data_IF_604667062155
#
_entry.id   IF_604667062155
#
_cell.length_a   1.000
_cell.length_b   1.000
_cell.length_c   1.000
_cell.angle_alpha   90.00
_cell.angle_beta   90.00
_cell.angle_gamma   90.00
#
_symmetry.space_group_name_H-M   'P 1'
#
loop_
_entity.id
_entity.type
_entity.pdbx_description
1 polymer ?
#
# COMPACT_ATOMS: atom_id res chain seq x y z
N UNK A 1 33.70 -11.13 -19.65
CA UNK A 1 33.28 -12.22 -18.68
C UNK A 1 32.41 -11.79 -17.92
N UNK A 2 31.87 -10.11 -18.08
CA UNK A 2 30.78 -9.59 -17.31
C UNK A 2 29.61 -9.72 -17.60
N UNK A 3 29.64 -10.17 -18.86
CA UNK A 3 28.18 -10.36 -19.88
C UNK A 3 27.49 -11.82 -19.41
N UNK A 4 28.40 -12.97 -18.99
CA UNK A 4 27.55 -14.21 -18.68
C UNK A 4 27.42 -14.20 -17.03
N UNK A 5 27.60 -13.23 -16.50
CA UNK A 5 27.68 -13.27 -15.08
C UNK A 5 25.85 -13.11 -14.73
N UNK A 6 25.47 -11.73 -15.70
CA UNK A 6 23.96 -11.41 -15.63
C UNK A 6 22.97 -12.38 -16.64
N UNK A 7 23.51 -13.57 -17.16
CA UNK A 7 22.55 -14.20 -17.96
C UNK A 7 22.03 -15.17 -17.19
N UNK A 8 23.40 -15.34 -16.06
CA UNK A 8 22.98 -16.81 -15.05
C UNK A 8 21.72 -16.42 -13.75
N UNK A 9 22.31 -14.98 -13.57
CA UNK A 9 21.23 -14.35 -12.47
C UNK A 9 20.24 -13.85 -12.85
N UNK A 10 19.90 -13.53 -13.76
CA UNK A 10 18.36 -13.70 -14.76
C UNK A 10 18.03 -15.35 -14.88
N UNK A 11 18.63 -16.36 -14.96
CA UNK A 11 18.18 -17.73 -14.92
C UNK A 11 17.76 -17.82 -13.48
N UNK A 12 18.66 -17.76 -12.85
CA UNK A 12 18.63 -18.08 -11.34
C UNK A 12 16.89 -17.65 -10.91
N UNK A 13 16.73 -16.39 -10.98
CA UNK A 13 15.28 -16.28 -10.91
C UNK A 13 14.75 -17.09 -11.67
N UNK A 14 14.87 -16.71 -12.91
CA UNK A 14 13.68 -17.46 -13.54
C UNK A 14 13.40 -19.00 -13.49
N UNK A 15 14.54 -20.19 -12.92
CA UNK A 15 14.73 -21.32 -12.71
C UNK A 15 14.00 -21.50 -10.99
N UNK A 16 13.66 -20.90 -10.01
CA UNK A 16 12.93 -21.19 -9.46
C UNK A 16 11.64 -21.21 -9.72
N UNK A 17 10.96 -20.54 -10.83
CA UNK A 17 9.81 -20.56 -11.30
C UNK A 17 9.69 -21.37 -12.25
N UNK A 18 10.49 -21.86 -12.60
CA UNK A 18 10.71 -23.53 -13.93
C UNK A 18 10.98 -24.76 -13.47
N UNK A 19 11.01 -24.68 -11.85
CA UNK A 19 11.45 -26.12 -11.72
C UNK A 19 10.31 -26.89 -10.81
N UNK A 20 9.16 -26.29 -10.73
CA UNK A 20 7.86 -26.68 -10.52
C UNK A 20 6.94 -27.57 -11.98
N UNK A 21 7.56 -27.46 -13.09
CA UNK A 21 7.29 -27.71 -14.63
C UNK A 21 7.03 -29.58 -14.99
N UNK A 22 8.13 -30.08 -14.29
CA UNK A 22 8.96 -31.43 -14.75
C UNK A 22 8.31 -32.55 -13.81
N UNK A 23 7.69 -32.93 -13.57
CA UNK A 23 7.59 -33.98 -12.81
C UNK A 23 5.54 -34.83 -13.27
N UNK A 24 5.27 -35.22 -14.61
CA UNK A 24 4.19 -36.04 -14.46
C UNK A 24 3.80 -36.43 -15.96
N UNK A 25 3.95 -38.31 -15.76
CA UNK A 25 3.98 -39.03 -16.56
C UNK A 25 4.80 -40.46 -16.71
N UNK A 26 4.53 -41.25 -16.07
CA UNK A 26 4.90 -42.91 -16.00
C UNK A 26 3.48 -43.48 -15.74
N UNK A 27 2.93 -44.14 -16.52
CA UNK A 27 1.99 -45.24 -17.06
C UNK A 27 2.52 -46.06 -16.31
N UNK A 28 2.33 -46.85 -14.82
CA UNK A 28 2.25 -48.00 -14.84
C UNK A 28 1.03 -49.09 -14.55
N UNK A 29 0.57 -50.26 -15.33
CA UNK A 29 -0.39 -50.90 -15.16
C UNK A 29 -0.44 -51.73 -14.30
N UNK A 30 -2.12 -51.74 -14.11
CA UNK A 30 -2.91 -52.73 -12.85
C UNK A 30 -2.23 -53.91 -12.88
N UNK A 31 -1.77 -54.85 -11.87
CA UNK A 31 -1.74 -56.25 -11.82
C UNK A 31 -2.70 -56.89 -10.28
N UNK A 32 -3.51 -57.74 -10.29
CA UNK A 32 -4.46 -58.17 -9.51
C UNK A 32 -3.77 -59.02 -8.61
N UNK A 33 -4.24 -59.19 -6.93
CA UNK A 33 -3.83 -60.27 -6.69
C UNK A 33 -4.08 -60.20 -5.08
N UNK A 34 -5.28 -60.18 -4.33
CA UNK A 34 -5.42 -61.26 -3.36
C UNK A 34 -4.32 -61.09 -1.80
N UNK A 35 -5.47 -60.70 -0.70
CA UNK A 35 -4.86 -61.03 0.28
C UNK A 35 -5.30 -60.45 1.53
N UNK A 36 -6.66 -60.36 2.36
CA UNK A 36 -6.52 -59.50 3.78
C UNK A 36 -6.19 -60.29 4.39
N UNK A 37 -4.88 -59.76 5.61
CA UNK A 37 -5.22 -60.12 7.18
C UNK A 37 -5.66 -59.10 7.81
N UNK A 38 -6.94 -58.88 9.02
CA UNK A 38 -7.35 -57.74 9.63
C UNK A 38 -5.88 -58.26 11.05
N UNK A 39 -5.70 -56.56 11.43
CA UNK A 39 -5.09 -56.65 12.18
C UNK A 39 -5.59 -55.66 13.35
N UNK A 40 -6.73 -55.82 14.43
CA UNK A 40 -6.71 -55.14 15.26
C UNK A 40 -5.27 -54.46 16.53
N UNK A 41 -4.93 -53.37 16.12
CA UNK A 41 -4.67 -52.39 17.56
C UNK A 41 -5.07 -52.24 19.07
N UNK A 42 -5.30 -52.89 19.63
CA UNK A 42 -5.70 -52.31 20.97
C UNK A 42 -4.58 -51.15 21.39
N UNK A 43 -4.79 -50.06 21.35
CA UNK A 43 -3.98 -48.85 22.09
C UNK A 43 -4.46 -48.27 23.43
N UNK A 44 -4.06 -48.54 24.23
CA UNK A 44 -4.56 -48.04 25.65
C UNK A 44 -4.53 -46.07 25.53
N UNK A 45 -5.33 -45.67 26.21
CA UNK A 45 -5.25 -44.18 26.12
C UNK A 45 -3.85 -43.70 26.92
N UNK A 46 -3.25 -43.10 26.41
CA UNK A 46 -2.11 -42.27 27.27
C UNK A 46 -2.54 -41.01 28.06
N UNK A 47 -2.13 -40.92 29.59
CA UNK A 47 -2.74 -39.91 29.92
C UNK A 47 -2.68 -38.13 28.97
N UNK A 48 -3.61 -37.25 29.24
CA UNK A 48 -3.68 -36.32 28.17
C UNK A 48 -2.95 -35.15 29.25
N UNK A 49 -1.48 -34.42 28.60
CA UNK A 49 -0.93 -33.53 29.47
C UNK A 49 -1.34 -32.78 29.26
N UNK A 50 -1.89 -32.63 30.84
CA UNK A 50 -2.70 -30.82 30.84
C UNK A 50 -1.33 -29.65 30.53
N UNK A 51 -1.38 -28.84 29.43
CA UNK A 51 -0.72 -27.67 29.33
C UNK A 51 -1.45 -26.99 29.99
N UNK A 52 -0.26 -26.11 30.81
CA UNK A 52 -0.42 -24.81 31.81
C UNK A 52 -0.44 -23.63 30.85
N UNK A 53 -1.45 -22.91 31.08
CA UNK A 53 -1.18 -21.35 30.44
C UNK A 53 -0.25 -20.68 30.29
N UNK A 54 0.72 -20.94 29.04
CA UNK A 54 2.23 -19.88 29.32
C UNK A 54 1.55 -18.36 29.20
N UNK A 55 1.68 -17.70 30.81
CA UNK A 55 1.34 -16.27 30.67
C UNK A 55 2.52 -15.51 30.00
N UNK A 56 1.92 -15.01 29.00
CA UNK A 56 2.57 -14.20 27.58
C UNK A 56 2.67 -12.97 28.71
N UNK A 57 3.92 -12.72 28.98
CA UNK A 57 4.77 -11.49 29.76
C UNK A 57 5.00 -10.45 28.17
N UNK A 58 3.89 -9.68 27.65
CA UNK A 58 3.79 -9.03 26.71
C UNK A 58 4.86 -7.59 27.21
N UNK A 59 5.86 -7.08 27.31
CA UNK A 59 5.97 -5.87 28.13
C UNK A 59 5.58 -4.96 27.46
N UNK A 60 4.39 -4.25 28.46
CA UNK A 60 3.75 -2.84 27.85
C UNK A 60 4.97 -1.85 28.34
N UNK A 61 5.26 -1.04 26.94
CA UNK A 61 6.09 0.15 26.29
C UNK A 61 7.02 -0.72 25.80
N UNK A 62 7.11 -0.82 24.36
CA UNK A 62 8.25 -0.50 23.65
C UNK A 62 8.24 0.60 22.53
N UNK A 63 8.63 1.41 22.42
CA UNK A 63 9.38 1.72 21.51
C UNK A 63 9.53 1.10 20.71
N UNK A 64 9.05 0.44 19.36
CA UNK A 64 9.05 -0.55 18.87
C UNK A 64 10.77 0.59 17.77
N UNK A 65 11.91 -0.17 18.01
CA UNK A 65 13.06 0.54 17.18
C UNK A 65 12.99 0.06 15.99
N UNK A 66 12.92 1.11 15.30
CA UNK A 66 13.03 0.83 13.48
C UNK A 66 14.21 0.11 13.05
N UNK A 67 14.84 -0.44 13.95
CA UNK A 67 16.40 -0.48 13.42
C UNK A 67 16.58 -2.74 13.26
N UNK A 68 14.72 -2.81 13.33
CA UNK A 68 15.19 -4.28 12.55
C UNK A 68 14.55 -4.41 11.52
N UNK A 69 13.71 -3.81 11.23
CA UNK A 69 13.07 -3.99 9.84
C UNK A 69 11.78 -5.20 10.04
N UNK A 70 11.52 -5.20 11.44
CA UNK A 70 10.20 -5.95 11.46
C UNK A 70 9.54 -5.69 12.54
N UNK A 71 7.96 -6.23 11.96
CA UNK A 71 6.81 -5.65 12.76
C UNK A 71 5.96 -7.31 13.45
N UNK A 72 6.84 -7.60 14.13
CA UNK A 72 6.34 -8.60 14.92
C UNK A 72 6.54 -9.80 14.08
N UNK A 73 6.43 -10.97 13.27
CA UNK A 73 6.65 -12.01 12.26
C UNK A 73 6.97 -11.40 10.68
N UNK A 74 5.91 -9.91 10.84
CA UNK A 74 6.17 -9.67 9.55
C UNK A 74 7.45 -8.55 9.15
N UNK A 75 7.80 -8.05 7.80
CA UNK A 75 9.15 -7.57 7.23
C UNK A 75 10.10 -8.05 6.64
N UNK A 76 11.64 -7.39 7.04
CA UNK A 76 12.65 -8.47 6.84
C UNK A 76 13.13 -8.31 5.57
N UNK A 77 14.39 -8.81 5.10
CA UNK A 77 14.83 -8.78 3.96
C UNK A 77 14.66 -9.90 3.13
N UNK A 78 13.98 -10.47 2.21
CA UNK A 78 13.67 -11.82 1.74
C UNK A 78 14.50 -11.32 -0.13
N UNK A 79 15.82 -11.01 0.18
CA UNK A 79 16.15 -10.61 -1.13
C UNK A 79 17.14 -11.42 -1.81
N UNK A 80 17.96 -11.62 -2.80
CA UNK A 80 19.22 -12.03 -3.44
C UNK A 80 20.21 -11.23 -2.58
N UNK A 81 21.49 -12.34 -2.22
CA UNK A 81 22.73 -11.71 -1.55
C UNK A 81 23.21 -10.30 -2.19
N UNK A 82 23.01 -10.15 -3.13
CA UNK A 82 23.66 -9.18 -3.54
C UNK A 82 23.15 -7.84 -3.66
N UNK A 83 21.78 -7.71 -3.10
CA UNK A 83 21.21 -6.46 -2.88
C UNK A 83 21.23 -6.04 -1.39
N UNK A 84 21.91 -7.02 -0.40
CA UNK A 84 22.04 -6.63 0.85
C UNK A 84 22.71 -5.52 1.22
N UNK A 85 24.14 -5.40 0.64
CA UNK A 85 25.18 -4.49 0.45
C UNK A 85 24.06 -2.68 0.13
N UNK A 86 23.59 -3.35 -0.53
CA UNK A 86 22.66 -1.56 -1.48
C UNK A 86 21.36 -1.12 -0.15
N UNK A 87 20.55 -2.44 -0.19
CA UNK A 87 19.74 -1.78 1.28
C UNK A 87 20.45 -1.75 2.74
N UNK A 88 21.65 -2.14 2.64
CA UNK A 88 22.26 -1.54 3.88
C UNK A 88 23.03 -0.42 3.73
N UNK A 89 23.41 0.31 2.75
CA UNK A 89 23.58 1.77 2.38
C UNK A 89 22.54 2.53 2.10
N UNK A 90 21.49 1.83 2.01
CA UNK A 90 20.32 3.09 2.35
C UNK A 90 19.74 2.94 3.97
N UNK A 91 19.58 2.13 4.65
CA UNK A 91 19.01 1.79 5.53
C UNK A 91 19.87 2.98 6.28
N UNK A 92 21.51 2.71 6.39
CA UNK A 92 22.56 3.59 6.83
C UNK A 92 22.40 5.10 6.55
N UNK A 93 21.88 5.71 4.96
CA UNK A 93 21.16 6.52 4.78
C UNK A 93 20.23 7.29 5.28
N UNK A 94 18.95 6.68 5.35
CA UNK A 94 17.60 6.87 5.62
C UNK A 94 18.31 7.31 7.10
N UNK A 95 18.63 6.67 8.43
CA UNK A 95 18.26 6.59 9.63
C UNK A 95 20.05 7.91 9.73
N UNK A 96 20.98 8.33 9.20
CA UNK A 96 21.48 9.42 9.20
C UNK A 96 20.22 10.82 8.49
N UNK A 97 19.35 10.93 7.67
CA UNK A 97 18.74 11.68 7.05
C UNK A 97 17.88 12.16 8.40
N UNK A 98 17.18 11.32 8.86
CA UNK A 98 16.36 11.56 9.92
C UNK A 98 16.68 12.08 11.18
N UNK A 99 18.00 12.12 11.49
CA UNK A 99 18.88 13.02 12.40
C UNK A 99 19.55 14.03 11.75
N UNK A 100 19.35 14.53 10.60
CA UNK A 100 20.12 15.44 10.11
C UNK A 100 19.35 16.81 9.89
N UNK A 101 19.48 17.69 10.74
CA UNK A 101 18.79 19.05 11.07
C UNK A 101 18.62 19.72 9.49
N UNK A 102 19.83 19.79 9.07
CA UNK A 102 20.28 20.44 7.61
C UNK A 102 18.98 20.13 6.74
N UNK A 103 19.14 18.14 6.71
CA UNK A 103 18.00 17.61 5.41
C UNK A 103 16.84 17.95 6.05
N UNK A 104 16.46 17.76 7.20
CA UNK A 104 14.56 18.27 7.79
C UNK A 104 14.38 19.00 7.23
N UNK A 105 15.74 20.30 7.32
CA UNK A 105 15.15 21.87 6.92
C UNK A 105 15.07 21.95 5.66
N UNK A 106 15.78 21.58 5.05
CA UNK A 106 15.60 21.18 3.43
C UNK A 106 14.12 20.96 3.09
N UNK A 107 13.68 19.56 3.41
CA UNK A 107 12.73 18.78 3.22
C UNK A 107 11.25 19.41 3.72
N UNK A 108 11.47 19.99 4.86
CA UNK A 108 10.61 20.88 5.35
C UNK A 108 10.23 21.96 4.52
N UNK A 109 10.85 22.62 3.78
CA UNK A 109 11.40 23.74 2.58
C UNK A 109 10.77 23.19 1.87
N UNK A 110 10.84 22.06 1.46
CA UNK A 110 10.34 20.94 0.32
C UNK A 110 9.25 21.30 0.33
N UNK A 111 8.15 20.41 1.82
CA UNK A 111 7.37 19.97 1.91
C UNK A 111 6.14 21.65 2.20
N UNK A 112 6.80 22.57 2.19
CA UNK A 112 6.08 23.98 2.03
C UNK A 112 6.09 24.21 0.68
N UNK A 113 7.35 24.43 0.34
CA UNK A 113 6.88 25.58 -1.14
C UNK A 113 6.95 24.64 -2.41
N UNK A 114 7.09 23.71 -2.10
CA UNK A 114 6.90 22.38 -3.39
C UNK A 114 5.98 21.48 -3.64
N UNK A 115 5.53 21.10 -2.34
CA UNK A 115 4.27 19.94 -2.24
C UNK A 115 3.18 20.81 -1.57
N UNK A 116 3.31 22.06 -1.26
CA UNK A 116 2.51 22.73 -0.71
C UNK A 116 1.44 22.20 0.45
N UNK A 117 2.29 21.75 1.80
CA UNK A 117 1.98 21.54 2.77
C UNK A 117 1.94 22.60 3.22
N UNK A 118 0.90 22.83 4.80
CA UNK A 118 0.19 21.82 5.57
C UNK A 118 -1.37 21.72 4.05
N UNK A 119 -1.67 19.85 4.04
CA UNK A 119 -3.03 20.28 3.51
C UNK A 119 -4.44 20.07 4.54
N UNK A 120 -5.18 20.95 4.40
CA UNK A 120 -5.96 20.77 4.85
C UNK A 120 -6.86 20.15 5.56
N UNK A 121 -6.95 19.82 6.93
CA UNK A 121 -8.00 19.02 7.50
C UNK A 121 -9.57 19.67 7.19
N UNK A 122 -10.25 19.71 6.25
CA UNK A 122 -12.04 19.95 6.20
C UNK A 122 -12.98 19.87 6.43
N UNK A 123 -13.82 20.53 7.62
CA UNK A 123 -14.91 19.63 7.77
C UNK A 123 -16.11 19.92 6.51
N UNK A 124 -16.83 18.29 6.51
CA UNK A 124 -17.37 18.21 5.69
C UNK A 124 -19.02 18.23 5.67
N UNK A 125 -19.09 19.55 5.80
CA UNK A 125 -20.78 19.99 6.09
C UNK A 125 -21.66 19.25 5.93
N UNK A 126 -22.12 19.03 4.61
CA UNK A 126 -23.20 18.46 4.13
C UNK A 126 -23.25 17.04 3.81
N UNK A 127 -21.53 16.56 4.52
CA UNK A 127 -21.22 14.91 3.86
C UNK A 127 -21.77 14.68 5.51
N UNK A 128 -21.51 15.24 6.56
CA UNK A 128 -21.89 15.48 7.97
C UNK A 128 -23.54 15.21 8.26
N UNK A 129 -24.09 16.57 7.73
CA UNK A 129 -25.43 16.65 7.65
C UNK A 129 -26.15 15.22 6.99
N UNK A 130 -25.47 14.75 6.02
CA UNK A 130 -25.97 13.30 5.10
C UNK A 130 -25.74 12.27 6.38
N UNK A 131 -25.01 12.25 7.07
CA UNK A 131 -25.02 10.63 7.86
C UNK A 131 -25.82 10.96 9.55
N UNK A 132 -26.28 12.46 9.86
CA UNK A 132 -26.75 12.56 10.73
C UNK A 132 -28.68 12.01 10.43
N UNK A 133 -29.20 11.80 11.48
CA UNK A 133 -30.25 11.35 11.66
C UNK A 133 -31.40 12.33 11.57
N UNK A 134 -32.84 11.85 11.64
CA UNK A 134 -33.62 13.11 11.85
C UNK A 134 -33.82 14.24 12.94
N UNK A 135 -33.30 13.88 13.92
CA UNK A 135 -33.08 14.65 15.50
C UNK A 135 -31.66 15.74 15.22
N UNK A 136 -31.11 15.25 13.75
CA UNK A 136 -29.67 16.12 14.08
C UNK A 136 -28.70 15.56 14.55
N UNK A 137 -28.41 14.72 15.06
CA UNK A 137 -27.46 13.65 15.81
C UNK A 137 -26.91 12.82 15.04
N UNK A 138 -25.45 12.81 15.09
CA UNK A 138 -24.44 11.94 14.29
C UNK A 138 -23.07 12.42 14.30
N UNK A 139 -22.28 12.02 13.53
CA UNK A 139 -20.71 11.75 13.46
C UNK A 139 -20.44 12.93 12.35
N UNK A 140 -19.72 13.93 12.89
CA UNK A 140 -18.81 14.94 12.34
C UNK A 140 -17.89 14.18 11.45
N UNK A 141 -17.91 14.47 10.13
CA UNK A 141 -16.39 14.21 9.06
C UNK A 141 -15.87 15.25 8.69
N UNK A 142 -14.48 14.72 8.74
CA UNK A 142 -13.73 15.64 8.11
C UNK A 142 -12.73 14.80 7.64
N UNK A 143 -12.37 15.74 6.05
CA UNK A 143 -11.32 15.06 5.35
C UNK A 143 -10.04 15.61 5.16
N UNK A 144 -9.21 14.88 5.40
CA UNK A 144 -7.99 15.35 5.13
C UNK A 144 -7.53 15.50 3.76
N UNK A 145 -6.99 16.52 3.05
CA UNK A 145 -7.34 17.03 1.93
C UNK A 145 -5.88 16.58 1.14
N UNK A 146 -5.71 15.18 0.83
CA UNK A 146 -4.19 14.96 0.62
C UNK A 146 -4.10 14.82 -1.26
N UNK A 147 -5.50 15.09 -1.88
CA UNK A 147 -5.78 15.69 -3.52
C UNK A 147 -5.69 16.98 -3.74
N UNK A 148 -5.40 17.84 -2.56
CA UNK A 148 -4.36 19.39 -2.85
C UNK A 148 -3.10 19.06 -2.63
N UNK A 149 -1.89 18.25 -2.41
CA UNK A 149 -0.51 17.89 -2.66
C UNK A 149 -0.35 18.37 -4.16
N UNK A 150 0.84 18.76 -4.66
CA UNK A 150 1.47 19.13 -5.93
C UNK A 150 1.23 17.45 -6.06
N UNK A 151 0.98 17.71 -7.40
CA UNK A 151 0.59 16.28 -8.23
C UNK A 151 -0.90 15.64 -7.67
N UNK A 152 -1.07 16.29 -7.54
CA UNK A 152 -2.89 15.73 -6.74
C UNK A 152 -2.98 14.27 -5.87
N UNK A 153 -2.18 13.89 -5.07
CA UNK A 153 -1.81 12.69 -4.24
C UNK A 153 -0.78 12.83 -3.31
N UNK A 154 -0.87 12.24 -1.81
CA UNK A 154 -0.38 11.57 -1.16
C UNK A 154 1.09 11.09 -1.46
N UNK A 155 1.54 10.39 -2.42
CA UNK A 155 2.67 10.23 -3.12
C UNK A 155 3.66 11.10 -3.39
N UNK A 156 3.64 12.42 -3.09
CA UNK A 156 4.60 13.64 -3.14
C UNK A 156 5.09 13.59 -2.10
N UNK A 157 4.73 13.45 -0.82
CA UNK A 157 5.23 13.59 0.23
C UNK A 157 6.58 12.49 0.63
N UNK A 158 6.31 11.17 0.20
CA UNK A 158 7.80 10.19 0.24
C UNK A 158 8.37 10.76 -1.45
N UNK A 159 7.78 11.11 -2.55
CA UNK A 159 8.71 11.02 -3.39
C UNK A 159 9.46 12.11 -3.58
N UNK A 160 9.28 13.50 -2.87
CA UNK A 160 10.34 14.14 -2.85
C UNK A 160 11.32 13.90 -2.12
N UNK A 161 10.90 13.21 -0.58
CA UNK A 161 12.22 13.08 0.25
C UNK A 161 13.21 11.69 0.08
N UNK A 162 12.33 10.99 -0.89
CA UNK A 162 13.54 9.68 -1.68
C UNK A 162 14.37 10.34 -2.67
N UNK A 163 13.84 11.35 -3.35
CA UNK A 163 14.63 12.19 -4.20
C UNK A 163 16.01 12.43 -4.09
N UNK A 164 15.69 13.51 -2.81
CA UNK A 164 16.60 14.59 -1.96
C UNK A 164 17.93 13.05 -1.33
N UNK A 165 17.48 11.77 -0.95
CA UNK A 165 17.93 11.01 -0.56
C UNK A 165 18.85 10.33 -1.41
N UNK A 166 17.86 9.57 -2.97
CA UNK A 166 18.96 9.24 -4.32
C UNK A 166 20.68 10.39 -4.16
N UNK A 167 20.01 11.94 -4.30
CA UNK A 167 20.73 12.71 -5.03
C UNK A 167 22.15 12.99 -3.52
N UNK A 168 21.99 12.54 -2.56
CA UNK A 168 22.73 12.56 -1.39
C UNK A 168 23.35 11.64 -1.66
N UNK A 169 22.99 10.50 -2.11
CA UNK A 169 23.90 8.98 -2.44
C UNK A 169 24.59 9.08 -3.84
N UNK A 170 24.51 10.08 -4.45
CA UNK A 170 25.19 10.07 -5.89
C UNK A 170 24.53 9.86 -6.60
N UNK A 171 23.33 9.19 -6.78
CA UNK A 171 22.35 8.88 -7.53
C UNK A 171 22.30 9.60 -8.70
N UNK A 172 22.39 9.49 -10.13
CA UNK A 172 22.33 10.05 -11.31
C UNK A 172 20.31 9.88 -11.92
N UNK A 173 19.90 8.58 -11.53
CA UNK A 173 18.83 7.84 -12.56
C UNK A 173 18.23 7.34 -10.88
N UNK A 174 16.52 8.02 -11.09
CA UNK A 174 15.40 6.95 -10.47
C UNK A 174 14.76 6.43 -11.71
N UNK A 175 14.31 5.08 -11.21
CA UNK A 175 13.68 4.02 -11.17
C UNK A 175 12.73 4.05 -10.51
N UNK A 176 11.17 3.74 -10.82
CA UNK A 176 9.73 3.70 -10.32
C UNK A 176 9.15 2.96 -10.86
N UNK A 177 8.06 1.98 -10.57
CA UNK A 177 7.09 1.52 -11.37
C UNK A 177 5.41 2.42 -10.53
N UNK A 178 4.72 2.40 -11.48
CA UNK A 178 3.55 2.67 -11.10
C UNK A 178 2.29 2.08 -11.54
N UNK A 179 0.64 1.72 -11.34
CA UNK A 179 -0.05 1.45 -11.82
C UNK A 179 -0.92 2.88 -12.17
N UNK A 180 -1.47 3.20 -11.48
CA UNK A 180 -2.58 4.50 -11.30
C UNK A 180 -2.13 5.71 -12.18
N UNK A 181 -0.76 6.17 -12.24
CA UNK A 181 0.17 6.77 -12.72
C UNK A 181 0.58 7.70 -11.61
N UNK A 182 0.14 7.84 -10.88
CA UNK A 182 0.31 9.17 -9.54
C UNK A 182 1.63 8.95 -8.52
N UNK A 183 1.63 7.73 -8.93
CA UNK A 183 3.24 7.35 -7.95
C UNK A 183 4.37 7.77 -9.27
N UNK A 184 4.53 7.42 -10.41
CA UNK A 184 5.32 7.75 -11.64
C UNK A 184 4.96 9.48 -11.74
N UNK A 185 4.06 9.93 -11.50
CA UNK A 185 3.93 11.86 -11.63
C UNK A 185 4.52 12.35 -10.64
N UNK A 186 4.53 11.80 -9.49
CA UNK A 186 4.93 12.34 -8.35
C UNK A 186 6.50 11.95 -8.73
N UNK A 187 7.30 11.07 -8.92
CA UNK A 187 8.29 10.25 -9.07
C UNK A 187 9.02 11.49 -9.76
N UNK A 188 8.71 11.86 -11.11
CA UNK A 188 8.45 12.36 -12.79
C UNK A 188 8.83 14.31 -11.80
N UNK A 189 7.91 14.44 -11.30
CA UNK A 189 8.04 15.83 -10.57
C UNK A 189 9.24 16.08 -9.75
N UNK A 190 9.47 15.47 -8.61
CA UNK A 190 10.76 15.43 -7.65
C UNK A 190 11.78 15.18 -8.29
N UNK A 191 12.11 14.35 -9.42
CA UNK A 191 13.05 13.98 -10.04
C UNK A 191 13.48 15.17 -10.94
N UNK A 192 12.89 15.96 -11.30
CA UNK A 192 12.96 17.34 -12.48
C UNK A 192 13.09 18.31 -11.65
N UNK A 193 12.16 18.60 -10.53
CA UNK A 193 12.60 19.88 -9.65
C UNK A 193 14.37 19.04 -9.10
N UNK A 194 15.07 18.07 -9.00
CA UNK A 194 16.73 17.91 -8.17
C UNK A 194 17.45 17.42 -9.39
N UNK A 195 17.03 17.62 -10.66
CA UNK A 195 17.77 17.08 -11.69
C UNK A 195 18.43 15.55 -12.06
N UNK A 196 17.59 14.96 -11.89
CA UNK A 196 17.81 13.47 -11.57
C UNK A 196 16.96 13.01 -13.14
N UNK A 197 18.04 11.91 -13.60
CA UNK A 197 17.21 11.02 -14.87
C UNK A 197 15.82 10.25 -13.88
N UNK A 198 14.74 9.71 -14.47
CA UNK A 198 13.73 9.36 -14.41
C UNK A 198 13.28 8.53 -15.44
N UNK A 199 13.24 7.26 -14.72
CA UNK A 199 12.41 6.08 -15.82
C UNK A 199 11.24 5.57 -14.65
N UNK A 200 10.01 5.17 -15.52
CA UNK A 200 9.11 5.09 -14.80
C UNK A 200 8.49 3.84 -15.69
N UNK A 201 8.44 2.52 -15.19
CA UNK A 201 8.07 1.55 -15.30
C UNK A 201 6.10 1.90 -15.29
N UNK A 202 5.64 0.93 -15.91
CA UNK A 202 4.10 0.81 -16.47
C UNK A 202 3.25 -0.09 -17.05
N UNK A 203 2.54 -0.72 -16.39
CA UNK A 203 1.67 -1.45 -17.44
C UNK A 203 1.09 -1.39 -18.49
N UNK A 204 1.25 -1.89 -19.76
CA UNK A 204 0.29 -1.74 -20.93
C UNK A 204 -1.09 -1.49 -20.76
N UNK A 205 -1.83 -2.24 -19.79
CA UNK A 205 -3.08 -2.16 -19.22
C UNK A 205 -3.37 -0.85 -18.57
N UNK A 206 -2.41 -0.67 -17.60
CA UNK A 206 -2.58 0.99 -17.27
C UNK A 206 -2.21 2.20 -17.94
N UNK A 207 -1.51 2.31 -18.47
CA UNK A 207 -1.07 3.30 -19.81
C UNK A 207 -2.44 3.22 -20.11
N UNK A 208 -3.57 2.26 -20.96
CA UNK A 208 -4.57 2.66 -21.21
C UNK A 208 -5.65 3.01 -20.84
N UNK A 209 -6.00 2.53 -19.83
CA UNK A 209 -6.61 3.74 -18.60
C UNK A 209 -6.18 4.41 -18.02
N UNK A 210 -4.85 5.17 -18.12
CA UNK A 210 -4.52 6.53 -17.09
C UNK A 210 -4.14 7.44 -18.07
N UNK A 211 -4.16 7.42 -19.53
CA UNK A 211 -3.63 8.07 -20.41
C UNK A 211 -2.79 9.35 -20.09
N UNK A 212 -3.99 9.93 -19.27
CA UNK A 212 -3.66 11.62 -19.02
C UNK A 212 -2.24 11.72 -18.06
N UNK A 213 -2.11 10.61 -17.03
CA UNK A 213 -1.07 10.47 -16.34
C UNK A 213 0.29 10.29 -17.37
N UNK A 214 0.28 9.85 -17.89
CA UNK A 214 1.20 9.07 -18.86
C UNK A 214 1.68 10.38 -19.61
N UNK A 215 1.05 11.11 -20.15
CA UNK A 215 1.90 12.85 -20.58
C UNK A 215 2.29 13.49 -19.75
N UNK A 216 1.69 13.80 -18.45
CA UNK A 216 2.01 14.23 -17.34
C UNK A 216 3.38 13.70 -17.07
N UNK A 217 3.57 12.30 -17.24
CA UNK A 217 5.55 11.86 -16.71
C UNK A 217 6.04 12.42 -18.20
N UNK A 218 5.82 12.20 -19.37
CA UNK A 218 6.47 12.49 -19.93
C UNK A 218 6.72 14.08 -20.48
N UNK A 219 6.00 15.21 -19.80
CA UNK A 219 5.51 15.99 -19.98
C UNK A 219 7.15 16.92 -18.85
N UNK A 220 7.13 15.75 -17.83
CA UNK A 220 8.13 16.40 -17.01
C UNK A 220 9.74 15.65 -16.92
N UNK A 221 9.49 15.09 -18.30
CA UNK A 221 11.06 14.78 -19.20
C UNK A 221 11.51 13.49 -18.30
N UNK A 222 10.22 12.61 -17.62
CA UNK A 222 10.77 11.65 -17.20
C UNK A 222 10.20 10.69 -18.37
N UNK A 223 11.00 8.94 -18.55
CA UNK A 223 11.01 7.94 -19.64
C UNK A 223 9.84 7.25 -19.51
N UNK A 224 8.68 6.67 -19.78
CA UNK A 224 7.84 5.58 -19.36
C UNK A 224 8.15 5.00 -20.47
N UNK A 225 8.44 3.37 -19.88
CA UNK A 225 8.87 1.85 -20.41
C UNK A 225 7.51 1.51 -19.99
N UNK A 226 6.60 1.18 -21.29
CA UNK A 226 5.59 0.03 -21.28
C UNK A 226 6.04 -1.53 -20.90
N UNK A 227 5.72 -2.12 -20.20
CA UNK A 227 5.50 -3.13 -20.04
C UNK A 227 4.14 -3.98 -19.96
N UNK A 228 4.54 -5.31 -20.94
CA UNK A 228 3.15 -6.30 -20.81
C UNK A 228 2.84 -6.57 -19.55
N UNK A 229 1.23 -6.19 -20.09
CA UNK A 229 0.62 -6.66 -18.55
C UNK A 229 0.10 -5.63 -17.62
N UNK A 230 0.06 -5.29 -15.90
CA UNK A 230 -0.31 -4.59 -15.36
C UNK A 230 0.58 -4.07 -14.23
N UNK A 231 0.19 -3.35 -13.37
CA UNK A 231 1.47 -3.00 -11.95
C UNK A 231 2.16 -3.63 -11.64
N UNK A 232 1.94 -5.03 -11.44
CA UNK A 232 2.76 -6.09 -10.85
C UNK A 232 4.00 -6.35 -11.67
N UNK A 233 3.72 -6.19 -12.83
CA UNK A 233 4.77 -7.25 -13.81
C UNK A 233 5.60 -5.65 -14.32
N UNK A 234 4.77 -4.77 -13.81
CA UNK A 234 5.99 -3.33 -14.26
C UNK A 234 6.34 -3.17 -13.06
N UNK A 235 6.40 -3.58 -11.76
CA UNK A 235 6.86 -3.53 -10.96
C UNK A 235 8.01 -4.63 -10.66
N UNK A 236 8.05 -5.50 -11.20
CA UNK A 236 8.58 -6.55 -11.20
C UNK A 236 9.87 -6.13 -12.18
N UNK A 237 9.39 -5.87 -14.03
CA UNK A 237 10.67 -5.03 -14.17
C UNK A 237 11.36 -4.19 -13.92
N UNK A 238 10.86 -2.87 -12.78
CA UNK A 238 11.17 -1.82 -12.77
C UNK A 238 12.29 -2.55 -11.50
N UNK A 239 12.46 -3.54 -10.89
CA UNK A 239 13.22 -4.07 -9.89
C UNK A 239 14.30 -4.73 -10.71
N UNK A 240 13.84 -5.30 -11.47
CA UNK A 240 14.84 -6.22 -12.59
C UNK A 240 16.03 -4.77 -13.32
N UNK A 241 15.58 -3.69 -13.38
CA UNK A 241 16.42 -2.34 -14.02
C UNK A 241 17.19 -1.97 -12.80
N UNK A 242 16.11 -1.94 -12.14
CA UNK A 242 17.19 -1.46 -10.18
C UNK A 242 18.60 -2.64 -10.29
N UNK A 243 18.20 -3.66 -9.85
CA UNK A 243 19.30 -4.74 -9.61
C UNK A 243 20.24 -4.56 -10.71
N UNK A 244 20.20 -4.63 -11.95
CA UNK A 244 20.93 -4.22 -13.06
C UNK A 244 21.95 -3.38 -12.94
N UNK A 245 21.68 -2.41 -12.30
CA UNK A 245 22.15 -0.66 -11.98
C UNK A 245 22.80 -0.71 -10.81
N UNK A 246 22.66 -0.59 -9.90
CA UNK A 246 22.56 -1.02 -8.71
C UNK A 246 23.40 0.56 -8.03
N UNK A 247 25.01 1.07 -8.81
CA UNK A 247 25.44 2.49 -8.33
C UNK A 247 24.64 3.25 -9.26
N UNK A 248 24.33 3.28 -9.94
CA UNK A 248 23.94 4.61 -11.05
C UNK A 248 22.63 5.21 -10.58
N UNK A 249 21.85 3.74 -10.26
CA UNK A 249 20.42 3.80 -9.85
C UNK A 249 19.61 3.96 -8.85
N UNK A 250 18.38 4.41 -8.48
CA UNK A 250 17.64 4.69 -6.92
C UNK A 250 16.21 3.96 -7.41
N UNK A 251 15.90 2.53 -6.45
CA UNK A 251 14.72 2.18 -6.63
C UNK A 251 14.02 3.35 -6.24
N UNK A 252 12.87 3.87 -6.45
CA UNK A 252 12.15 4.75 -5.42
C UNK A 252 10.77 4.20 -5.41
N UNK A 253 10.34 3.90 -4.32
CA UNK A 253 9.41 2.81 -3.57
C UNK A 253 8.30 3.89 -3.50
N UNK A 254 7.19 3.15 -3.65
CA UNK A 254 5.68 4.22 -3.80
C UNK A 254 4.90 3.26 -2.70
N UNK A 255 5.33 2.24 -2.46
CA UNK A 255 4.40 1.45 -1.72
C UNK A 255 5.43 1.00 -0.41
N UNK A 256 4.34 0.60 0.78
CA UNK A 256 5.27 0.55 1.62
C UNK A 256 5.27 -1.22 1.89
N UNK A 257 5.24 -2.36 1.13
CA UNK A 257 5.75 -3.43 0.30
C UNK A 257 7.11 -3.26 0.08
N UNK A 258 8.10 -4.17 0.54
CA UNK A 258 9.67 -4.13 0.14
C UNK A 258 10.11 -4.73 0.91
N UNK A 259 11.32 -4.95 1.04
CA UNK A 259 12.56 -5.57 1.97
C UNK A 259 12.86 -4.17 2.84
N UNK A 260 13.11 -4.23 4.15
CA UNK A 260 13.92 -3.36 5.13
C UNK A 260 15.20 -2.54 4.16
N UNK A 261 15.10 -1.24 4.49
CA UNK A 261 14.27 -0.10 5.08
C UNK A 261 13.31 0.03 4.36
N UNK A 262 12.89 -0.52 2.86
CA UNK A 262 12.07 0.67 2.36
C UNK A 262 10.03 1.00 2.78
N UNK A 263 9.97 -0.05 3.53
CA UNK A 263 8.72 0.06 4.18
C UNK A 263 8.31 1.21 5.37
N UNK A 264 9.81 0.95 6.57
CA UNK A 264 9.75 2.21 6.87
C UNK A 264 9.83 3.48 6.64
N UNK A 265 10.99 3.71 5.88
CA UNK A 265 11.08 4.77 5.00
C UNK A 265 9.83 5.25 4.71
N UNK A 266 9.39 4.77 3.41
CA UNK A 266 7.85 4.74 3.29
C UNK A 266 7.32 5.58 4.11
N UNK A 267 6.41 4.75 5.12
CA UNK A 267 5.83 5.30 6.69
C UNK A 267 6.11 6.50 6.99
N UNK A 268 7.39 6.71 7.32
CA UNK A 268 8.06 8.14 7.74
C UNK A 268 7.48 9.53 6.88
N UNK A 269 8.12 8.72 5.69
CA UNK A 269 7.69 10.07 5.03
C UNK A 269 6.22 10.71 4.98
N UNK A 270 5.61 9.63 4.84
CA UNK A 270 4.05 10.10 5.21
C UNK A 270 3.19 10.13 5.89
N UNK A 271 4.13 9.95 6.78
CA UNK A 271 3.80 10.21 8.72
C UNK A 271 2.93 11.70 8.69
N UNK A 272 3.93 12.49 7.63
CA UNK A 272 3.35 14.44 7.54
C UNK A 272 2.04 14.10 7.64
N UNK A 273 0.80 13.20 6.99
CA UNK A 273 -0.46 13.27 6.79
C UNK A 273 -0.96 13.29 8.44
N UNK A 274 -0.65 12.41 9.28
CA UNK A 274 -1.01 12.01 10.33
C UNK A 274 -0.77 13.18 11.93
N UNK A 275 0.82 13.87 11.96
CA UNK A 275 1.17 14.89 12.02
C UNK A 275 0.37 15.83 12.26
N UNK A 276 0.08 16.72 10.91
CA UNK A 276 -0.85 17.60 10.55
C UNK A 276 -2.11 17.26 11.16
N UNK A 277 -2.79 16.30 11.06
CA UNK A 277 -3.80 15.53 11.16
C UNK A 277 -4.24 16.00 12.56
N UNK A 278 -2.86 15.52 13.65
CA UNK A 278 -3.16 15.38 14.99
C UNK A 278 -3.34 17.14 15.07
N UNK A 279 -1.96 17.99 14.84
CA UNK A 279 -2.30 19.48 15.68
C UNK A 279 -3.40 20.06 14.83
N UNK A 280 -3.93 20.08 13.40
CA UNK A 280 -5.14 20.63 13.31
C UNK A 280 -6.33 20.14 13.67
N UNK A 281 -6.70 19.48 14.35
CA UNK A 281 -7.52 18.51 15.48
C UNK A 281 -7.53 19.17 16.45
N UNK A 282 -6.56 19.30 17.16
CA UNK A 282 -6.26 19.73 18.26
C UNK A 282 -6.75 21.48 18.20
N UNK A 283 -5.98 22.36 16.96
CA UNK A 283 -6.45 23.58 16.47
C UNK A 283 -8.49 24.01 16.52
N UNK A 284 -8.56 22.73 16.02
CA UNK A 284 -10.46 22.86 15.76
C UNK A 284 -11.56 22.38 16.75
N UNK A 285 -10.72 21.93 17.29
CA UNK A 285 -11.95 20.98 17.82
C UNK A 285 -11.14 20.49 19.69
N UNK A 286 -9.91 21.05 19.72
CA UNK A 286 -9.33 20.71 21.10
C UNK A 286 -9.31 19.55 21.54
N UNK A 287 -8.76 18.49 20.74
CA UNK A 287 -8.77 16.94 20.59
C UNK A 287 -8.09 16.14 19.85
N UNK A 288 -8.16 14.89 20.06
CA UNK A 288 -7.83 13.70 18.77
C UNK A 288 -9.17 13.54 17.80
N UNK A 289 -9.08 13.14 16.77
CA UNK A 289 -10.10 12.48 16.08
C UNK A 289 -10.56 11.12 17.20
N UNK A 290 -11.69 10.54 16.91
CA UNK A 290 -11.74 9.04 17.86
C UNK A 290 -12.21 8.01 16.62
N UNK A 291 -11.86 8.73 15.36
CA UNK A 291 -11.62 7.73 13.98
C UNK A 291 -11.35 7.94 12.80
N UNK A 292 -10.19 7.33 12.62
CA UNK A 292 -9.35 7.55 11.28
C UNK A 292 -9.92 6.29 10.04
N UNK A 293 -10.38 6.75 9.04
CA UNK A 293 -10.32 6.04 7.76
C UNK A 293 -9.68 6.51 6.75
N UNK A 294 -9.13 5.30 6.33
CA UNK A 294 -8.38 5.10 4.90
C UNK A 294 -8.43 4.05 3.93
N UNK A 295 -8.32 4.27 2.69
CA UNK A 295 -8.40 2.88 1.98
C UNK A 295 -7.09 2.43 1.54
N UNK A 296 -6.97 1.08 1.71
CA UNK A 296 -6.16 0.06 1.55
C UNK A 296 -5.57 -0.10 0.19
N UNK A 297 -5.02 -0.04 -0.25
CA UNK A 297 -4.05 -0.92 -1.54
C UNK A 297 -2.59 -1.94 -0.77
N UNK A 298 -1.26 -0.84 -1.10
CA UNK A 298 -0.52 -1.23 -0.23
C UNK A 298 -0.32 -0.86 1.15
N UNK A 299 -1.10 0.18 1.22
CA UNK A 299 -1.29 0.91 2.56
C UNK A 299 -0.73 2.18 2.85
N UNK A 300 -0.09 2.91 1.74
CA UNK A 300 1.08 4.02 2.43
C UNK A 300 0.60 5.25 2.89
N UNK A 301 -0.84 5.39 2.23
CA UNK A 301 -1.42 6.54 2.71
C UNK A 301 -2.12 6.44 3.82
N UNK A 302 -2.55 5.51 4.43
CA UNK A 302 -3.59 5.07 5.92
C UNK A 302 -2.02 4.59 6.77
N UNK A 303 -0.79 4.16 6.53
CA UNK A 303 0.23 4.40 7.29
C UNK A 303 0.14 5.44 7.69
N UNK A 304 0.25 6.29 6.71
CA UNK A 304 0.50 8.06 6.60
C UNK A 304 -0.20 8.49 8.08
N UNK A 305 -1.22 8.23 7.82
CA UNK A 305 -2.25 9.04 8.25
C UNK A 305 -2.27 8.43 10.10
N UNK A 306 -2.27 6.98 10.27
CA UNK A 306 -2.39 6.00 11.25
C UNK A 306 -1.12 6.16 12.16
N UNK A 307 0.53 6.60 11.73
CA UNK A 307 1.07 6.38 12.46
C UNK A 307 1.14 7.11 13.48
N UNK A 308 0.69 8.79 13.48
CA UNK A 308 0.79 9.19 14.60
C UNK A 308 0.02 9.32 15.55
N UNK A 309 -0.95 8.09 15.41
CA UNK A 309 -1.86 7.69 16.01
C UNK A 309 -1.96 6.46 16.70
N UNK A 310 -0.71 5.42 16.44
CA UNK A 310 -0.66 3.93 16.63
C UNK A 310 -0.39 3.62 18.26
N UNK A 311 -0.05 4.56 19.13
CA UNK A 311 -0.05 4.56 20.63
C UNK A 311 -1.79 4.79 21.22
N UNK A 312 -2.45 5.67 20.41
CA UNK A 312 -3.55 6.20 21.33
C UNK A 312 -4.81 5.34 20.73
N UNK A 313 -5.03 4.07 22.14
CA UNK A 313 -5.79 3.63 22.38
C UNK A 313 -7.57 3.42 21.92
N UNK A 314 -7.85 4.77 22.30
CA UNK A 314 -9.09 5.24 22.24
C UNK A 314 -9.49 5.55 20.63
N UNK A 315 -7.98 6.36 19.54
CA UNK A 315 -8.39 6.38 18.27
C UNK A 315 -8.63 5.23 17.66
N UNK A 316 -9.67 4.96 16.72
CA UNK A 316 -10.11 4.04 16.05
C UNK A 316 -9.07 4.00 14.79
N UNK A 317 -8.49 3.01 14.61
CA UNK A 317 -7.62 3.18 12.76
C UNK A 317 -8.89 1.81 11.81
N UNK A 318 -8.89 2.49 10.88
CA UNK A 318 -10.16 1.76 9.80
C UNK A 318 -9.27 1.73 8.50
N UNK A 319 -8.82 0.78 8.09
CA UNK A 319 -8.97 0.48 6.82
C UNK A 319 -9.73 -0.27 5.86
N UNK A 320 -9.59 0.41 4.56
CA UNK A 320 -11.04 0.03 3.67
C UNK A 320 -10.30 -0.43 2.19
N UNK A 321 -10.28 -2.43 2.31
CA UNK A 321 -9.87 -2.69 0.82
C UNK A 321 -10.94 -2.81 -0.26
N UNK A 322 -10.37 -2.84 -1.32
CA UNK A 322 -11.33 -3.11 -2.25
C UNK A 322 -12.12 -4.45 -2.43
N UNK A 323 -13.16 -4.52 -2.17
CA UNK A 323 -13.81 -6.00 -2.55
C UNK A 323 -14.05 -5.72 -4.33
N UNK A 324 -13.87 -5.25 -5.03
CA UNK A 324 -13.67 -5.48 -6.45
C UNK A 324 -15.57 -5.66 -6.87
N UNK A 325 -15.54 -6.68 -7.41
CA UNK A 325 -17.24 -7.67 -7.95
C UNK A 325 -17.80 -8.17 -6.88
N UNK A 326 -17.10 -8.30 -5.42
CA UNK A 326 -17.41 -8.80 -4.01
C UNK A 326 -16.90 -9.87 -3.75
N UNK A 327 -16.11 -10.05 -2.70
CA UNK A 327 -14.85 -11.12 -2.02
C UNK A 327 -15.01 -12.72 -2.72
N UNK A 328 -16.49 -12.99 -2.85
CA UNK A 328 -16.76 -14.37 -3.39
C UNK A 328 -16.58 -14.33 -4.70
N UNK A 329 -16.23 -13.21 -5.75
CA UNK A 329 -16.00 -13.02 -7.08
C UNK A 329 -14.72 -14.26 -7.84
N UNK A 330 -13.99 -14.13 -6.50
CA UNK A 330 -12.05 -14.09 -7.16
C UNK A 330 -11.60 -12.60 -8.17
N UNK A 331 -12.70 -11.61 -7.88
CA UNK A 331 -12.28 -10.44 -8.56
C UNK A 331 -11.89 -9.19 -7.40
N UNK A 332 -10.95 -9.22 -6.88
CA UNK A 332 -10.79 -8.06 -5.22
C UNK A 332 -9.48 -7.74 -5.40
N UNK A 333 -9.31 -6.59 -4.56
CA UNK A 333 -7.67 -6.44 -3.94
C UNK A 333 -8.18 -6.37 -2.46
N UNK A 334 -9.10 -7.49 -1.88
CA UNK A 334 -8.52 -7.24 -0.42
C UNK A 334 -7.89 -8.27 0.17
N UNK A 335 -6.58 -7.91 0.70
CA UNK A 335 -5.63 -8.09 0.97
C UNK A 335 -5.69 -9.04 2.18
N UNK A 336 -6.03 -8.14 3.08
CA UNK A 336 -5.79 -8.39 4.78
C UNK A 336 -6.92 -9.07 5.19
N UNK A 337 -8.13 -9.35 4.63
CA UNK A 337 -9.09 -9.88 4.16
C UNK A 337 -9.24 -11.14 3.61
N UNK A 338 -8.53 -11.20 2.91
CA UNK A 338 -8.64 -12.78 1.88
C UNK A 338 -7.19 -13.00 1.69
N UNK A 339 -6.28 -12.60 1.78
CA UNK A 339 -5.07 -12.78 1.93
C UNK A 339 -4.21 -14.16 2.24
N UNK A 340 -3.30 -14.59 2.31
CA UNK A 340 -2.69 -15.10 2.97
C UNK A 340 -1.00 -14.65 3.75
N UNK A 341 -0.39 -15.19 4.50
CA UNK A 341 1.10 -14.73 4.52
C UNK A 341 2.00 -15.31 3.82
N UNK A 342 2.85 -14.82 3.38
CA UNK A 342 3.90 -14.87 2.16
C UNK A 342 4.76 -14.06 2.27
N UNK A 343 5.91 -14.50 1.10
CA UNK A 343 7.03 -13.61 0.68
C UNK A 343 6.62 -12.67 -0.73
N UNK A 344 6.50 -11.49 -0.38
CA UNK A 344 6.40 -10.81 -1.90
C UNK A 344 7.35 -9.62 -1.66
N UNK A 345 7.80 -9.67 -2.55
CA UNK A 345 8.98 -8.13 -3.16
C UNK A 345 9.67 -8.14 -1.92
N UNK A 346 10.22 -8.86 -1.38
CA UNK A 346 11.56 -9.08 -0.72
C UNK A 346 11.24 -8.52 0.74
N UNK A 347 9.48 -8.96 1.11
CA UNK A 347 9.14 -8.55 2.88
C UNK A 347 8.14 -9.88 2.94
N UNK A 348 8.05 -10.60 4.17
CA UNK A 348 7.35 -11.30 4.58
C UNK A 348 5.38 -10.48 5.18
N UNK A 349 4.55 -10.73 4.35
CA UNK A 349 3.43 -9.50 4.84
C UNK A 349 2.36 -10.49 4.16
N UNK A 350 0.88 -10.08 4.66
CA UNK A 350 -0.45 -10.25 3.44
C UNK A 350 -0.17 -10.56 2.02
N UNK A 351 -0.52 -11.63 1.69
CA UNK A 351 -0.79 -11.50 -0.06
C UNK A 351 -1.84 -12.26 -0.70
N UNK A 352 -2.16 -11.70 -1.77
CA UNK A 352 -3.43 -12.34 -2.16
C UNK A 352 -2.47 -13.71 -3.37
N UNK A 353 -2.53 -14.77 -3.11
CA UNK A 353 -1.67 -16.11 -3.64
C UNK A 353 -2.64 -17.09 -3.46
N UNK A 354 -2.81 -17.95 -4.71
CA UNK A 354 -3.31 -19.47 -4.55
C UNK A 354 -2.39 -20.32 -3.63
N UNK A 355 -3.45 -21.70 -3.52
CA UNK A 355 -2.27 -22.55 -2.69
C UNK A 355 -0.88 -22.75 -2.93
N UNK A 356 -0.91 -22.92 -4.11
CA UNK A 356 0.86 -23.12 -4.68
C UNK A 356 1.66 -21.87 -4.43
N UNK A 357 1.07 -20.67 -3.84
CA UNK A 357 1.63 -19.80 -3.50
C UNK A 357 1.92 -18.88 -5.10
N UNK A 358 0.90 -18.80 -5.74
CA UNK A 358 1.43 -18.25 -7.14
C UNK A 358 0.05 -16.52 -6.83
N UNK A 359 1.06 -15.59 -6.69
CA UNK A 359 0.21 -14.61 -6.76
C UNK A 359 -1.03 -14.61 -7.55
N UNK A 360 -2.02 -14.07 -6.72
CA UNK A 360 -3.69 -14.03 -7.90
C UNK A 360 -3.38 -12.43 -8.58
N UNK A 361 -4.10 -12.53 -9.42
CA UNK A 361 -4.07 -10.87 -10.33
C UNK A 361 -5.37 -10.26 -9.64
N UNK A 362 -4.77 -8.80 -8.70
CA UNK A 362 -5.81 -8.14 -7.97
C UNK A 362 -6.86 -7.66 -8.87
N UNK A 363 -7.90 -7.21 -8.55
CA UNK A 363 -8.98 -6.28 -9.43
C UNK A 363 -9.85 -5.20 -8.14
N UNK A 364 -10.03 -4.05 -8.99
CA UNK A 364 -10.36 -2.62 -8.25
C UNK A 364 -10.82 -1.64 -9.48
N UNK A 365 -11.80 -0.69 -8.89
CA UNK A 365 -12.07 0.08 -10.13
C UNK A 365 -11.06 1.43 -9.86
N UNK A 366 -10.72 1.25 -8.37
CA UNK A 366 -9.41 2.37 -8.31
C UNK A 366 -8.02 1.26 -8.44
N UNK A 367 -7.66 1.55 -9.62
CA UNK A 367 -6.58 0.90 -10.43
C UNK A 367 -5.46 1.10 -9.46
N UNK A 368 -5.22 2.50 -8.41
CA UNK A 368 -4.16 2.38 -7.29
C UNK A 368 -4.38 1.39 -6.60
N UNK A 369 -5.15 0.93 -5.90
CA UNK A 369 -5.66 -0.53 -4.86
C UNK A 369 -5.11 -1.39 -5.81
N UNK A 370 -4.83 -1.85 -7.22
CA UNK A 370 -4.67 -3.12 -7.44
C UNK A 370 -3.23 -3.72 -7.08
N UNK A 371 -3.21 -4.14 -6.15
CA UNK A 371 -1.63 -4.47 -5.72
C UNK A 371 -1.88 -6.03 -4.81
N UNK A 372 -1.31 -6.78 -4.91
CA UNK A 372 -1.92 -8.02 -3.96
C UNK A 372 -1.14 -8.40 -2.82
N UNK A 373 -0.13 -7.47 -2.50
CA UNK A 373 0.21 -7.53 -1.28
C UNK A 373 0.08 -5.97 -0.30
N UNK A 374 0.55 -6.30 0.70
CA UNK A 374 0.01 -5.17 1.66
C UNK A 374 1.24 -4.92 2.61
N UNK A 375 1.42 -3.89 3.37
CA UNK A 375 2.65 -3.50 4.12
C UNK A 375 2.59 -4.74 5.15
N UNK A 376 4.14 -4.83 5.51
CA UNK A 376 3.79 -5.70 6.85
C UNK A 376 3.61 -5.11 7.68
N UNK A 377 3.48 -3.74 8.33
CA UNK A 377 3.25 -2.99 9.54
C UNK A 377 1.79 -3.06 9.47
N UNK A 378 0.74 -2.64 8.49
CA UNK A 378 -0.52 -3.60 9.14
C UNK A 378 -1.03 -4.52 8.68
N UNK A 379 0.05 -5.51 8.02
CA UNK A 379 -0.29 -7.32 8.18
C UNK A 379 -0.33 -7.10 9.95
N UNK A 380 0.81 -6.75 10.60
CA UNK A 380 0.92 -6.64 12.22
C UNK A 380 -0.15 -5.92 12.54
N UNK A 381 -0.78 -4.82 12.17
CA UNK A 381 -1.49 -4.08 12.89
C UNK A 381 -2.77 -4.62 13.00
N UNK A 382 -3.40 -5.48 12.14
CA UNK A 382 -4.25 -6.71 11.94
C UNK A 382 -4.53 -7.80 13.00
N UNK A 383 -2.97 -8.07 12.75
CA UNK A 383 -2.83 -9.65 13.74
C UNK A 383 -2.87 -9.14 15.21
N UNK A 384 -1.99 -7.94 15.42
CA UNK A 384 -2.51 -7.00 16.87
C UNK A 384 -3.82 -6.73 17.36
N UNK A 385 -4.91 -6.84 16.44
CA UNK A 385 -6.24 -6.22 16.57
C UNK A 385 -6.03 -4.59 16.71
N UNK A 386 -4.70 -3.86 16.79
CA UNK A 386 -4.80 -2.29 16.52
C UNK A 386 -5.34 -1.54 15.63
N UNK A 387 -5.71 -2.23 14.37
CA UNK A 387 -6.26 -1.95 13.67
C UNK A 387 -7.36 -2.81 12.40
N UNK A 388 -8.67 -1.79 12.20
CA UNK A 388 -9.87 -2.60 12.01
C UNK A 388 -9.80 -2.36 10.25
N UNK A 389 -10.01 -4.24 9.39
CA UNK A 389 -9.35 -3.83 8.12
C UNK A 389 -11.22 -4.29 7.55
N UNK A 390 -12.10 -3.55 6.47
CA UNK A 390 -13.21 -3.67 6.26
C UNK A 390 -12.72 -3.58 4.56
N UNK A 391 -14.30 -4.14 4.02
CA UNK A 391 -14.16 -3.71 2.59
C UNK A 391 -15.33 -2.83 1.93
N UNK A 392 -14.84 -1.86 0.71
CA UNK A 392 -15.76 -1.91 -0.14
C UNK A 392 -16.35 -2.13 -1.85
N UNK A 393 -17.08 -2.67 -1.99
CA UNK A 393 -17.29 -3.40 -3.58
C UNK A 393 -16.93 -2.16 -4.67
N UNK A 394 -16.71 -2.40 -5.66
CA UNK A 394 -16.19 -1.19 -6.79
C UNK A 394 -17.59 0.10 -6.85
N UNK A 395 -19.21 -1.07 -6.73
CA UNK A 395 -20.54 -0.01 -6.92
C UNK A 395 -20.21 0.98 -5.78
N UNK A 396 -20.02 0.28 -4.66
CA UNK A 396 -20.13 1.69 -3.86
C UNK A 396 -19.42 2.59 -3.30
N UNK A 397 -18.04 2.30 -3.95
CA UNK A 397 -17.12 3.23 -3.95
C UNK A 397 -17.32 4.41 -5.36
N UNK A 398 -18.17 3.71 -6.46
CA UNK A 398 -18.23 4.93 -7.48
C UNK A 398 -19.77 5.62 -6.89
N UNK A 399 -20.11 5.23 -6.13
CA UNK A 399 -21.94 6.20 -5.42
C UNK A 399 -21.16 7.20 -4.63
N UNK A 400 -20.36 6.35 -3.75
CA UNK A 400 -19.61 7.44 -2.34
C UNK A 400 -18.70 8.45 -3.51
N UNK A 401 -17.48 8.30 -4.43
CA UNK A 401 -17.30 9.07 -5.94
C UNK A 401 -18.44 10.63 -5.67
N UNK A 402 -19.36 9.85 -6.23
CA UNK A 402 -20.59 10.78 -6.73
C UNK A 402 -21.34 11.43 -5.96
N UNK A 403 -21.47 10.84 -4.45
CA UNK A 403 -21.64 11.53 -3.44
C UNK A 403 -21.08 12.48 -3.38
N UNK A 404 -19.85 12.28 -2.73
CA UNK A 404 -18.71 13.18 -2.43
C UNK A 404 -18.91 14.32 -3.35
N UNK A 405 -18.78 14.46 -4.56
CA UNK A 405 -18.78 14.81 -5.56
C UNK A 405 -20.01 16.08 -5.55
N UNK A 406 -20.99 15.43 -5.30
CA UNK A 406 -22.61 16.24 -5.30
C UNK A 406 -22.98 17.07 -3.44
N UNK A 407 -22.36 16.38 -2.79
CA UNK A 407 -22.23 17.06 -1.63
C UNK A 407 -21.16 18.22 -1.47
N UNK A 408 -19.95 17.76 -1.50
CA UNK A 408 -18.76 19.09 -1.26
C UNK A 408 -17.89 19.67 -2.16
N UNK A 409 -18.58 19.09 -3.49
CA UNK A 409 -17.82 19.50 -4.79
C UNK A 409 -15.97 19.13 -4.82
N UNK A 410 -16.06 18.28 -3.64
CA UNK A 410 -14.50 17.33 -4.24
C UNK A 410 -15.07 16.30 -5.21
N UNK A 411 -13.29 16.16 -5.97
CA UNK A 411 -13.62 14.91 -6.59
C UNK A 411 -11.88 13.76 -5.66
N UNK A 412 -13.09 12.86 -4.68
CA UNK A 412 -11.35 12.42 -4.71
C UNK A 412 -11.38 11.13 -5.51
N UNK A 413 -10.32 10.69 -5.72
CA UNK A 413 -9.76 9.30 -6.28
C UNK A 413 -10.90 8.19 -5.87
N UNK A 414 -10.45 7.62 -6.85
CA UNK A 414 -11.71 6.22 -7.03
C UNK A 414 -11.15 5.00 -5.92
N UNK A 415 -9.75 5.26 -5.75
CA UNK A 415 -8.82 4.38 -4.38
C UNK A 415 -9.32 4.93 -3.16
N UNK A 416 -9.61 6.50 -3.20
CA UNK A 416 -9.77 7.25 -2.16
C UNK A 416 -11.67 6.91 -1.58
N UNK A 417 -12.32 6.64 -2.69
CA UNK A 417 -13.67 6.62 -2.63
C UNK A 417 -14.22 4.89 -1.83
N UNK A 418 -13.05 4.25 -1.86
CA UNK A 418 -14.06 3.03 -1.23
C UNK A 418 -13.85 3.78 0.62
N UNK A 419 -13.00 4.17 0.99
CA UNK A 419 -13.16 4.73 2.41
C UNK A 419 -14.58 5.53 2.68
N UNK A 420 -14.48 6.58 1.27
CA UNK A 420 -15.65 7.28 2.09
C UNK A 420 -17.14 6.08 1.79
N UNK A 421 -16.93 5.05 0.97
CA UNK A 421 -17.87 4.13 0.83
C UNK A 421 -18.53 3.33 2.06
N UNK A 422 -17.31 3.38 3.42
CA UNK A 422 -17.38 2.55 4.38
C UNK A 422 -17.99 3.70 5.49
N UNK A 423 -18.34 4.43 5.29
CA UNK A 423 -18.80 5.61 6.03
C UNK A 423 -20.20 5.59 6.18
N UNK A 424 -21.19 4.69 4.87
CA UNK A 424 -22.49 3.92 4.95
C UNK A 424 -22.67 2.83 6.25
N UNK A 425 -21.72 2.13 6.50
CA UNK A 425 -21.71 1.05 7.31
C UNK A 425 -21.21 1.75 8.79
N UNK A 426 -20.06 2.82 9.00
CA UNK A 426 -19.89 3.26 10.04
C UNK A 426 -20.32 3.97 10.67
N UNK A 427 -21.02 4.92 9.93
CA UNK A 427 -21.54 6.55 10.39
C UNK A 427 -22.81 6.05 11.64
N UNK A 428 -23.62 4.90 11.05
CA UNK A 428 -24.67 4.96 11.92
C UNK A 428 -24.44 4.17 13.32
N UNK A 429 -23.17 3.79 13.36
CA UNK A 429 -22.87 3.08 14.37
C UNK A 429 -22.26 3.78 15.45
N UNK A 430 -21.75 5.23 15.37
CA UNK A 430 -21.07 5.85 16.16
C UNK A 430 -21.57 7.20 16.65
N UNK A 431 -21.62 7.73 17.43
CA UNK A 431 -21.98 8.20 18.64
C UNK A 431 -22.16 9.50 18.28
N UNK A 432 -23.15 10.65 18.65
CA UNK A 432 -23.56 12.18 18.11
C UNK A 432 -22.36 13.05 18.30
N UNK A 433 -21.74 13.74 17.62
CA UNK A 433 -20.50 14.32 17.99
C UNK A 433 -18.84 13.78 17.79
N UNK A 434 -19.33 12.46 17.09
CA UNK A 434 -18.13 12.20 16.84
C UNK A 434 -16.96 12.19 15.82
N UNK A 435 -15.75 12.88 16.19
CA UNK A 435 -15.07 13.31 14.75
C UNK A 435 -14.28 12.19 14.10
N UNK A 436 -14.74 12.07 13.19
CA UNK A 436 -13.87 10.79 11.80
C UNK A 436 -13.32 11.82 10.85
N UNK A 437 -12.11 11.44 10.58
CA UNK A 437 -11.36 11.91 9.24
C UNK A 437 -10.95 10.79 8.68
N UNK A 438 -11.75 11.38 7.32
CA UNK A 438 -11.59 10.64 5.88
C UNK A 438 -10.50 11.26 5.19
N UNK A 439 -9.05 9.96 5.28
CA UNK A 439 -7.57 10.51 4.20
C UNK A 439 -8.69 10.57 2.87
N UNK A 440 -8.47 11.41 1.96
CA UNK A 440 -9.07 12.10 1.08
C UNK A 440 -7.83 11.68 0.21
N UNK A 441 -6.88 10.79 -0.17
CA UNK A 441 -5.58 10.33 -0.65
C UNK A 441 -4.84 10.66 -2.32
N UNK A 442 -6.05 11.20 -2.73
CA UNK A 442 -5.84 11.21 -4.36
C UNK A 442 -7.33 11.85 -4.99
N UNK A 443 -6.52 13.31 -6.20
CA UNK A 443 -7.55 13.77 -6.88
C UNK A 443 -8.25 12.64 -7.82
N UNK A 444 -9.60 12.99 -7.90
CA UNK A 444 -10.52 11.95 -8.61
C UNK A 444 -10.97 12.71 -10.47
N UNK A 445 -10.54 13.83 -10.52
CA UNK A 445 -10.79 14.30 -11.99
C UNK A 445 -10.23 13.79 -12.90
N UNK A 446 -9.35 12.54 -12.86
CA UNK A 446 -8.80 11.89 -13.80
C UNK A 446 -9.68 10.29 -13.64
N UNK A 447 -10.33 10.38 -13.06
CA UNK A 447 -11.20 9.24 -12.73
C UNK A 447 -12.64 9.66 -13.48
N UNK A 448 -13.09 10.91 -13.84
CA UNK A 448 -14.24 11.06 -13.96
C UNK A 448 -15.12 9.99 -15.40
N UNK A 449 -13.79 10.23 -16.34
CA UNK A 449 -14.54 9.15 -17.33
C UNK A 449 -14.73 7.94 -16.65
N UNK A 450 -14.32 6.75 -16.24
CA UNK A 450 -14.70 6.17 -15.26
C UNK A 450 -16.01 6.24 -14.93
N UNK A 451 -16.21 6.97 -14.22
CA UNK A 451 -17.27 7.03 -13.11
C UNK A 451 -18.62 7.40 -13.96
N UNK A 452 -18.31 8.55 -15.12
CA UNK A 452 -19.69 8.49 -16.14
C UNK A 452 -20.09 7.31 -16.54
N UNK A 453 -19.24 6.25 -17.10
CA UNK A 453 -19.62 5.18 -17.59
C UNK A 453 -19.65 4.37 -17.01
N UNK A 454 -19.37 4.13 -15.94
CA UNK A 454 -19.75 3.04 -14.93
C UNK A 454 -21.32 2.82 -14.85
N UNK A 455 -22.05 1.95 -15.15
CA UNK A 455 -23.19 1.37 -15.34
C UNK A 455 -23.75 1.29 -16.59
N UNK A 456 -22.83 2.28 -17.63
CA UNK A 456 -23.62 1.74 -18.98
C UNK A 456 -23.03 0.44 -19.85
N UNK A 457 -21.97 -0.17 -19.23
CA UNK A 457 -21.73 -1.11 -19.56
C UNK A 457 -22.11 -2.41 -18.98
N UNK A 458 -23.28 -2.04 -17.90
CA UNK A 458 -23.95 -3.38 -17.17
C UNK A 458 -24.93 -3.60 -17.77
N UNK A 459 -25.51 -3.05 -18.60
CA UNK A 459 -26.47 -3.11 -20.03
C UNK A 459 -27.40 -3.56 -20.98
N UNK A 460 -25.97 -4.22 -21.37
CA UNK A 460 -25.45 -4.80 -22.93
C UNK A 460 -25.53 -6.36 -22.48
#
# INVERSE_FOLDING_TARGET
>A
MASNIVHNIAAAVTNQLDATRGIARSHVKLGNGIGSPTFTPTRKPTPALKMQPVIDDHPKNSKQTIHEGKFGKFGGKFVPESLITCLAKLEAEFNLVLNDSKFQEELEVALRDFVGRETPLYHAERLTKYYKDEEGKGPEIYIKREDLNHCGAHKMNNAIAQVMIAKRMGRRRVVAATGAGQHGVATAAACAKHDLECTIFMGSEDIKKQSSNVVLIKLLGAQVKSVEGNFKDASSEAIREWVGNLEMSYYLTGTVVGPHPCPAMVREFQSVIGKETRKQAMEKWGGLPEVLVACIGSGSNALGLFNEFMNEEDVRLIGVEAAGFGLDSGKHSATLSKGHVGVYHGALSYLLQDDEGQILVPHSVGVGLEYPGVGPELSFLKESGRAEFHTAIDKEAVEAYKRVCKLEGIFPSLEASHAFAYLDKLCPTLTDGCKVVVNCSGRGDKDAAIVFNYGHHQEC
#
